data_IF_022118282402
#
_entry.id   IF_022118282402
#
_cell.length_a   1.000
_cell.length_b   1.000
_cell.length_c   1.000
_cell.angle_alpha   90.00
_cell.angle_beta   90.00
_cell.angle_gamma   90.00
#
_symmetry.space_group_name_H-M   'P 1'
#
loop_
_entity.id
_entity.type
_entity.pdbx_description
1 polymer ?
#
# COMPACT_ATOMS: atom_id res chain seq x y z
N UNK A 1 37.48 80.95 -16.56
CA UNK A 1 37.40 82.41 -15.98
C UNK A 1 35.65 82.70 -16.21
N UNK A 2 34.80 83.09 -15.22
CA UNK A 2 33.97 82.27 -14.40
C UNK A 2 32.28 82.75 -14.45
N UNK A 3 31.57 81.47 -14.46
CA UNK A 3 30.90 82.25 -13.26
C UNK A 3 29.73 81.12 -12.58
N UNK A 4 29.76 80.69 -10.98
CA UNK A 4 28.59 80.25 -10.51
C UNK A 4 27.67 80.67 -10.19
N UNK A 5 26.32 79.80 -10.26
CA UNK A 5 25.02 80.49 -9.01
C UNK A 5 24.12 79.03 -9.01
N UNK A 6 23.97 78.46 -8.22
CA UNK A 6 22.65 77.74 -7.32
C UNK A 6 21.41 77.99 -8.29
N UNK A 7 20.96 76.60 -8.12
CA UNK A 7 19.65 76.02 -7.11
C UNK A 7 18.48 74.86 -7.75
N UNK A 8 18.60 74.03 -7.06
CA UNK A 8 17.90 73.26 -6.57
C UNK A 8 16.84 72.00 -7.32
N UNK A 9 16.69 70.93 -7.79
CA UNK A 9 15.37 69.97 -7.11
C UNK A 9 15.20 69.56 -8.02
N UNK A 10 14.78 68.40 -8.26
CA UNK A 10 14.05 66.91 -8.87
C UNK A 10 14.20 67.00 -10.20
N UNK A 11 13.54 65.55 -10.91
CA UNK A 11 12.39 64.77 -10.46
C UNK A 11 12.38 63.51 -10.02
N UNK A 12 11.05 62.71 -10.50
CA UNK A 12 11.13 61.26 -10.66
C UNK A 12 10.97 60.49 -9.36
N UNK A 13 9.65 60.20 -8.94
CA UNK A 13 8.35 58.73 -9.69
C UNK A 13 7.09 59.40 -9.63
N UNK A 14 6.34 60.01 -10.50
CA UNK A 14 4.80 59.50 -10.83
C UNK A 14 4.66 58.03 -11.10
N UNK A 15 3.53 57.54 -10.87
CA UNK A 15 2.39 57.57 -10.38
C UNK A 15 1.53 55.86 -10.60
N UNK A 16 1.04 55.53 -9.71
CA UNK A 16 -0.71 54.81 -10.36
C UNK A 16 -0.73 54.32 -11.80
N UNK A 17 -0.88 52.85 -11.67
CA UNK A 17 -2.29 52.24 -11.19
C UNK A 17 -2.06 50.39 -11.53
N UNK A 18 -2.71 49.95 -10.73
CA UNK A 18 -3.65 48.52 -11.52
C UNK A 18 -2.75 47.06 -11.69
N UNK A 19 -3.44 46.24 -11.64
CA UNK A 19 -3.28 44.87 -11.85
C UNK A 19 -2.17 44.13 -11.40
N UNK A 20 -2.26 42.89 -10.70
CA UNK A 20 -2.67 41.67 -11.20
C UNK A 20 -1.94 40.75 -10.06
N UNK A 21 -3.52 40.46 -9.26
CA UNK A 21 -3.66 38.86 -8.27
C UNK A 21 -3.48 37.53 -9.39
N UNK A 22 -2.15 37.15 -9.39
CA UNK A 22 -1.38 36.00 -10.29
C UNK A 22 -1.58 35.24 -8.81
N UNK A 23 -3.40 34.40 -8.83
CA UNK A 23 -3.93 32.96 -8.67
C UNK A 23 -3.27 32.00 -8.98
N UNK A 24 -1.94 31.95 -8.04
CA UNK A 24 -1.26 30.47 -8.44
C UNK A 24 -2.31 29.31 -7.97
N UNK A 25 -3.32 28.35 -9.05
CA UNK A 25 -3.67 27.33 -8.99
C UNK A 25 -2.93 26.58 -7.81
N UNK A 26 -2.57 26.51 -6.86
CA UNK A 26 -1.60 25.16 -5.91
C UNK A 26 -2.80 24.07 -6.06
N UNK A 27 -2.42 23.61 -6.95
CA UNK A 27 -3.10 21.66 -6.73
C UNK A 27 -2.58 21.26 -5.55
N UNK A 28 -3.79 20.91 -4.67
CA UNK A 28 -3.16 20.25 -3.69
C UNK A 28 -2.08 19.35 -3.25
N UNK A 29 -0.58 19.63 -3.18
CA UNK A 29 -0.08 18.40 -2.94
C UNK A 29 -0.33 17.71 -2.35
N UNK A 30 -0.82 16.41 -3.04
CA UNK A 30 -1.39 15.01 -1.92
C UNK A 30 -0.13 14.82 -1.01
N UNK A 31 -0.29 15.07 0.08
CA UNK A 31 0.52 15.11 1.12
C UNK A 31 0.59 13.18 1.89
N UNK A 32 1.52 12.63 1.28
CA UNK A 32 1.46 10.88 1.59
C UNK A 32 2.31 10.77 2.81
N UNK A 33 1.82 9.98 3.99
CA UNK A 33 2.80 9.81 5.09
C UNK A 33 3.47 8.46 4.47
N UNK A 34 4.75 8.81 5.04
CA UNK A 34 5.91 8.10 4.72
C UNK A 34 5.98 7.11 6.04
N UNK A 35 5.69 5.62 6.16
CA UNK A 35 5.33 5.02 7.31
C UNK A 35 6.82 4.16 7.30
N UNK A 36 7.99 4.71 8.23
CA UNK A 36 9.20 4.10 8.39
C UNK A 36 8.91 2.63 9.15
N UNK A 37 9.75 1.44 9.43
CA UNK A 37 9.90 0.48 9.63
C UNK A 37 10.01 0.43 11.41
N UNK A 38 8.93 0.14 11.78
CA UNK A 38 8.91 0.00 13.30
C UNK A 38 8.82 -1.49 13.97
N UNK A 39 9.79 -1.46 14.27
CA UNK A 39 10.44 -2.84 15.09
C UNK A 39 9.44 -2.96 16.64
N UNK A 40 9.63 -2.38 17.00
CA UNK A 40 8.74 -2.51 18.28
C UNK A 40 7.18 -2.80 18.23
N UNK A 41 7.04 -2.04 17.09
CA UNK A 41 5.14 -2.12 16.88
C UNK A 41 5.02 -3.69 16.42
N UNK A 42 6.00 -4.03 15.06
CA UNK A 42 5.92 -5.43 14.50
C UNK A 42 6.05 -5.99 15.39
N UNK A 43 7.26 -5.88 16.54
CA UNK A 43 7.42 -7.22 17.55
C UNK A 43 5.98 -7.62 18.63
N UNK A 44 5.07 -6.06 18.72
CA UNK A 44 3.79 -6.18 19.74
C UNK A 44 2.76 -7.22 19.07
N UNK A 45 3.04 -6.91 17.84
CA UNK A 45 2.02 -7.46 17.13
C UNK A 45 1.88 -8.44 16.50
N UNK A 46 3.16 -9.25 16.40
CA UNK A 46 3.70 -11.26 16.27
C UNK A 46 3.28 -11.57 17.39
N UNK A 47 3.73 -10.74 18.61
CA UNK A 47 3.40 -11.54 19.87
C UNK A 47 2.08 -11.90 20.16
N UNK A 48 0.78 -10.17 20.13
CA UNK A 48 -0.51 -10.33 20.03
C UNK A 48 -1.07 -11.55 19.07
N UNK A 49 -0.97 -11.85 17.98
CA UNK A 49 -1.01 -12.92 16.98
C UNK A 49 -0.79 -14.37 17.57
N UNK A 50 0.86 -14.13 18.12
CA UNK A 50 1.04 -15.69 18.80
C UNK A 50 -0.39 -15.53 20.29
N UNK A 51 -0.83 -14.85 20.78
CA UNK A 51 -1.33 -15.10 21.65
C UNK A 51 -3.20 -15.73 21.38
N UNK A 52 -3.26 -15.29 19.97
CA UNK A 52 -4.41 -15.66 19.42
C UNK A 52 -4.50 -16.77 18.75
N UNK A 53 -3.58 -17.79 18.76
CA UNK A 53 -3.34 -19.06 18.15
C UNK A 53 -3.70 -19.81 19.36
N UNK A 54 -3.19 -19.10 20.87
CA UNK A 54 -3.88 -20.17 22.36
C UNK A 54 -4.84 -19.73 22.64
N UNK A 55 -5.47 -18.54 22.81
CA UNK A 55 -7.19 -18.25 22.77
C UNK A 55 -7.85 -18.09 21.26
N UNK A 56 -8.78 -18.62 21.54
CA UNK A 56 -10.16 -18.56 20.45
C UNK A 56 -10.53 -17.27 20.31
N UNK A 57 -10.00 -16.44 18.89
CA UNK A 57 -10.17 -14.93 18.40
C UNK A 57 -10.86 -15.30 17.21
N UNK A 58 -11.82 -13.84 17.29
CA UNK A 58 -12.43 -13.79 15.97
C UNK A 58 -11.58 -13.45 14.62
N UNK A 59 -12.30 -14.25 13.88
CA UNK A 59 -11.51 -13.87 12.46
C UNK A 59 -11.25 -12.07 11.88
N UNK A 60 -11.89 -11.31 12.20
CA UNK A 60 -11.48 -10.08 11.89
C UNK A 60 -10.96 -9.69 12.90
N UNK A 61 -11.02 -10.00 13.70
CA UNK A 61 -9.49 -9.38 15.07
C UNK A 61 -8.10 -10.15 14.31
N UNK A 62 -8.23 -10.86 14.13
CA UNK A 62 -6.75 -11.92 13.64
C UNK A 62 -6.83 -10.99 12.82
N UNK A 63 -7.75 -11.04 11.47
CA UNK A 63 -7.02 -10.11 10.35
C UNK A 63 -6.69 -8.38 10.08
N UNK A 64 -7.39 -7.87 11.23
CA UNK A 64 -7.06 -6.54 11.29
C UNK A 64 -5.88 -6.03 12.21
N UNK A 65 -4.96 -7.38 13.41
CA UNK A 65 -3.96 -7.20 13.81
C UNK A 65 -2.93 -7.52 12.87
N UNK A 66 -2.88 -8.31 12.13
CA UNK A 66 -1.97 -8.78 11.25
C UNK A 66 -1.86 -7.42 10.18
N UNK A 67 -2.95 -7.28 9.47
CA UNK A 67 -2.65 -5.92 8.51
C UNK A 67 -2.33 -4.80 9.56
N UNK A 68 -2.45 -4.31 10.72
CA UNK A 68 -1.87 -3.00 11.58
C UNK A 68 -0.38 -3.28 11.73
N UNK A 69 0.07 -4.73 11.74
CA UNK A 69 1.27 -4.87 11.92
C UNK A 69 2.26 -5.04 10.28
N UNK A 70 1.70 -5.11 9.43
CA UNK A 70 1.84 -5.02 8.22
C UNK A 70 2.22 -3.40 7.81
N UNK A 71 0.91 -3.04 7.70
CA UNK A 71 1.07 -1.20 7.56
C UNK A 71 1.88 -0.11 8.27
N UNK A 72 1.93 -0.77 9.77
CA UNK A 72 2.83 0.03 10.26
C UNK A 72 4.45 -0.40 10.90
N UNK A 73 4.24 -2.08 11.34
CA UNK A 73 5.19 -2.36 11.41
C UNK A 73 6.18 -2.79 10.50
N UNK A 74 5.66 -3.44 9.73
CA UNK A 74 6.65 -3.64 7.98
C UNK A 74 7.01 -2.29 7.34
N UNK A 75 6.16 -1.14 7.61
CA UNK A 75 6.10 0.05 7.04
C UNK A 75 5.80 0.28 5.53
N UNK A 76 4.21 -0.10 5.19
CA UNK A 76 4.01 -0.12 4.22
C UNK A 76 3.03 0.64 4.04
N UNK A 77 2.83 1.80 2.56
CA UNK A 77 1.45 2.54 1.93
C UNK A 77 -0.05 2.17 2.50
N UNK A 78 0.35 0.56 1.60
CA UNK A 78 -1.45 -0.27 2.31
C UNK A 78 -1.40 -0.98 2.53
N UNK A 79 -2.17 -1.93 2.77
CA UNK A 79 -2.40 -3.63 2.78
C UNK A 79 -3.83 -3.85 3.27
N UNK A 80 -4.28 -4.89 2.41
CA UNK A 80 -5.41 -5.74 2.77
C UNK A 80 -5.40 -7.23 2.65
N UNK A 81 -6.62 -7.85 2.82
CA UNK A 81 -6.99 -8.78 2.35
C UNK A 81 -8.37 -8.85 1.48
N UNK A 82 -8.12 -9.89 0.16
CA UNK A 82 -8.89 -10.24 -0.47
C UNK A 82 -9.27 -11.80 -0.77
N UNK A 83 -10.60 -11.52 -0.85
CA UNK A 83 -11.38 -13.34 -0.74
C UNK A 83 -11.37 -13.50 -2.30
N UNK A 84 -11.77 -14.51 -2.46
CA UNK A 84 -11.99 -15.30 -3.48
C UNK A 84 -13.37 -15.67 -3.36
N UNK A 85 -13.91 -14.31 -4.51
CA UNK A 85 -15.60 -15.00 -4.93
C UNK A 85 -15.94 -16.19 -4.78
N UNK A 86 -16.98 -17.04 -4.41
CA UNK A 86 -17.93 -18.29 -4.16
C UNK A 86 -17.12 -19.28 -5.28
N UNK A 87 -17.35 -18.51 -6.30
CA UNK A 87 -17.10 -19.21 -8.25
C UNK A 87 -15.52 -19.56 -8.25
N UNK A 88 -14.66 -18.67 -7.45
CA UNK A 88 -13.52 -18.56 -6.91
C UNK A 88 -13.00 -17.97 -8.62
N UNK A 89 -13.25 -17.27 -9.23
CA UNK A 89 -12.87 -16.89 -10.37
C UNK A 89 -12.68 -15.21 -10.59
N UNK A 90 -13.07 -14.44 -9.15
CA UNK A 90 -12.98 -13.15 -8.76
C UNK A 90 -11.89 -13.44 -7.32
N UNK A 91 -11.19 -12.60 -7.21
CA UNK A 91 -10.54 -12.16 -6.01
C UNK A 91 -10.84 -10.73 -5.45
N UNK A 92 -11.90 -10.47 -4.65
CA UNK A 92 -12.23 -9.45 -4.63
C UNK A 92 -11.91 -8.79 -2.86
N UNK A 93 -11.72 -7.14 -2.49
CA UNK A 93 -10.94 -6.56 -1.57
C UNK A 93 -12.05 -6.66 -0.15
N UNK A 94 -11.94 -7.59 0.51
CA UNK A 94 -12.71 -7.16 1.83
C UNK A 94 -12.43 -6.25 2.54
N UNK A 95 -11.31 -5.91 3.03
CA UNK A 95 -10.45 -4.66 4.06
C UNK A 95 -9.12 -4.76 3.55
N UNK A 96 -8.88 -3.12 3.33
CA UNK A 96 -7.95 -2.71 2.78
C UNK A 96 -7.33 -1.27 3.88
N UNK A 97 -6.54 -1.16 4.14
CA UNK A 97 -5.71 -0.49 5.08
C UNK A 97 -4.46 0.89 4.66
N UNK A 98 -4.68 2.08 4.77
CA UNK A 98 -3.31 2.83 4.30
C UNK A 98 -3.82 3.74 3.82
N UNK A 99 -2.72 4.14 2.52
CA UNK A 99 -2.94 5.56 1.80
C UNK A 99 -4.17 4.57 0.74
N UNK A 100 -5.06 6.00 -0.01
CA UNK A 100 -6.01 5.73 -0.98
C UNK A 100 -7.00 4.13 -0.69
N UNK A 101 -7.00 3.75 0.75
CA UNK A 101 -7.77 2.43 0.93
C UNK A 101 -8.96 2.43 0.54
N UNK A 102 -9.89 3.17 0.65
CA UNK A 102 -11.30 2.95 0.16
C UNK A 102 -11.09 2.96 -1.48
N UNK A 103 -10.60 3.85 -2.09
CA UNK A 103 -10.30 4.03 -3.80
C UNK A 103 -10.36 2.57 -3.89
N UNK A 104 -8.93 1.61 -3.53
CA UNK A 104 -8.35 0.59 -3.80
C UNK A 104 -9.53 -0.56 -2.92
N UNK A 105 -10.24 -0.78 -2.67
CA UNK A 105 -11.00 -1.21 -2.15
C UNK A 105 -11.86 -1.40 -3.05
N UNK A 106 -12.54 -0.04 -3.94
CA UNK A 106 -13.34 -0.23 -5.05
C UNK A 106 -13.10 -0.62 -5.81
N UNK A 107 -12.05 -0.38 -6.69
CA UNK A 107 -11.35 -0.68 -7.68
C UNK A 107 -10.36 -2.37 -7.64
N UNK A 108 -10.14 -2.60 -6.64
CA UNK A 108 -8.90 -3.76 -6.89
C UNK A 108 -9.79 -5.37 -6.74
N UNK A 109 -10.64 -5.18 -7.82
CA UNK A 109 -11.11 -6.76 -8.08
C UNK A 109 -10.44 -7.16 -9.25
N UNK A 110 -9.78 -8.51 -9.07
CA UNK A 110 -8.83 -9.37 -9.73
C UNK A 110 -9.08 -10.70 -10.49
N UNK A 111 -9.60 -10.43 -11.73
CA UNK A 111 -10.26 -12.08 -12.66
C UNK A 111 -9.20 -12.70 -12.29
N UNK A 112 -9.11 -14.70 -12.27
CA UNK A 112 -8.44 -15.42 -12.00
C UNK A 112 -8.55 -16.04 -13.27
N UNK A 113 -8.76 -15.45 -14.19
CA UNK A 113 -8.54 -16.27 -15.81
C UNK A 113 -7.60 -16.88 -16.10
N UNK A 114 -6.33 -15.97 -15.70
CA UNK A 114 -4.59 -16.86 -16.30
C UNK A 114 -4.12 -17.33 -15.20
N UNK A 115 -3.86 -19.00 -15.36
CA UNK A 115 -3.16 -19.39 -14.06
C UNK A 115 -1.80 -18.98 -14.25
N UNK A 116 -1.20 -18.28 -15.10
CA UNK A 116 0.23 -17.97 -15.16
C UNK A 116 0.03 -16.48 -14.40
N UNK A 117 -1.04 -15.79 -13.81
CA UNK A 117 -0.97 -14.53 -12.89
C UNK A 117 -0.49 -14.98 -11.97
N UNK A 118 0.64 -13.76 -11.17
CA UNK A 118 1.05 -13.92 -10.05
C UNK A 118 0.05 -14.11 -8.81
N UNK A 119 -1.43 -13.85 -9.00
CA UNK A 119 -2.03 -14.05 -8.39
C UNK A 119 -2.80 -15.26 -8.19
N UNK A 120 -3.22 -15.98 -9.60
CA UNK A 120 -3.30 -17.77 -9.47
C UNK A 120 -2.00 -18.27 -9.30
N UNK A 121 -1.08 -18.08 -9.49
CA UNK A 121 0.31 -18.61 -8.92
C UNK A 121 0.47 -18.70 -7.60
N UNK A 122 0.11 -17.58 -6.86
CA UNK A 122 0.12 -17.23 -5.34
C UNK A 122 -1.04 -18.47 -4.95
N UNK A 123 -1.82 -18.17 -4.94
CA UNK A 123 -3.44 -18.97 -4.53
C UNK A 123 -2.46 -20.91 -4.95
N UNK A 124 -2.58 -21.32 -6.18
CA UNK A 124 -2.46 -22.47 -6.45
C UNK A 124 -1.10 -23.20 -6.13
N UNK A 125 -0.04 -22.10 -5.49
CA UNK A 125 1.15 -23.10 -4.81
C UNK A 125 1.23 -22.51 -3.62
N UNK A 126 0.11 -21.87 -2.97
CA UNK A 126 0.09 -21.79 -1.48
C UNK A 126 1.51 -21.01 -0.90
N UNK A 127 2.30 -20.22 -1.83
CA UNK A 127 3.06 -19.72 -1.18
C UNK A 127 3.13 -18.07 -1.33
N UNK A 128 3.79 -17.55 -0.50
CA UNK A 128 4.10 -15.81 -0.51
C UNK A 128 5.02 -15.79 -1.20
N UNK A 129 4.78 -14.40 -2.46
CA UNK A 129 5.44 -14.14 -3.69
C UNK A 129 5.56 -12.43 -3.24
N UNK A 130 6.97 -12.11 -3.65
CA UNK A 130 7.23 -10.85 -4.15
C UNK A 130 7.42 -10.90 -5.32
N UNK A 131 6.43 -9.71 -5.64
CA UNK A 131 6.18 -9.68 -6.79
C UNK A 131 7.07 -8.09 -7.14
N UNK A 132 8.07 -8.14 -8.48
CA UNK A 132 9.03 -7.06 -8.55
C UNK A 132 8.83 -6.33 -10.31
N UNK A 133 7.89 -5.16 -10.56
CA UNK A 133 7.36 -5.61 -12.43
C UNK A 133 8.22 -5.19 -12.67
N UNK A 134 9.60 -4.71 -12.02
CA UNK A 134 11.15 -3.91 -13.36
C UNK A 134 11.66 -5.36 -13.47
N UNK A 135 11.93 -6.64 -12.61
CA UNK A 135 12.45 -7.90 -12.82
C UNK A 135 11.53 -8.86 -12.92
N UNK A 136 10.25 -8.92 -13.29
CA UNK A 136 9.22 -10.15 -13.31
C UNK A 136 9.80 -11.12 -14.57
N UNK A 137 10.34 -11.44 -14.99
CA UNK A 137 10.75 -12.56 -15.30
C UNK A 137 9.68 -13.75 -15.46
N UNK A 138 9.42 -14.17 -14.11
CA UNK A 138 8.75 -15.26 -14.28
C UNK A 138 6.91 -15.44 -14.14
N UNK A 139 6.82 -14.22 -13.39
CA UNK A 139 5.47 -14.06 -13.22
C UNK A 139 4.65 -12.87 -14.39
N UNK A 140 3.12 -12.93 -14.46
CA UNK A 140 2.90 -12.07 -15.57
C UNK A 140 1.60 -11.24 -14.43
N UNK A 141 1.48 -10.03 -14.38
CA UNK A 141 0.60 -9.49 -13.80
C UNK A 141 -0.10 -9.12 -15.09
N UNK A 142 -1.26 -9.82 -15.10
CA UNK A 142 -2.74 -9.68 -16.19
C UNK A 142 -3.55 -8.92 -14.98
N UNK A 143 -4.23 -7.39 -15.28
CA UNK A 143 -4.91 -7.14 -14.63
C UNK A 143 -4.98 -5.90 -15.89
N UNK A 144 -6.57 -5.52 -16.01
CA UNK A 144 -7.08 -4.55 -17.10
C UNK A 144 -6.00 -3.33 -16.75
N UNK A 145 -5.76 -2.49 -17.85
CA UNK A 145 -5.01 -1.17 -17.87
C UNK A 145 -5.06 -0.54 -16.85
N UNK A 146 -6.92 -0.14 -16.21
CA UNK A 146 -6.96 0.81 -14.92
C UNK A 146 -6.62 0.19 -13.67
N UNK A 147 -6.37 -1.20 -13.46
CA UNK A 147 -5.40 -1.93 -12.67
C UNK A 147 -4.33 -1.61 -12.02
N UNK A 148 -3.80 -1.83 -13.38
CA UNK A 148 -2.10 -1.90 -13.39
C UNK A 148 -1.74 -0.07 -13.04
N UNK A 149 -2.47 0.90 -13.15
CA UNK A 149 -2.60 2.06 -13.09
C UNK A 149 -2.59 2.08 -11.16
N UNK A 150 -3.26 1.05 -10.89
CA UNK A 150 -3.59 1.22 -9.15
C UNK A 150 -2.37 0.33 -8.62
N UNK A 151 -1.69 -0.15 -9.10
CA UNK A 151 -0.76 -1.01 -8.38
C UNK A 151 0.52 -0.41 -8.36
N UNK A 152 1.82 -0.34 -7.51
CA UNK A 152 3.08 0.09 -6.97
C UNK A 152 3.85 -0.18 -8.40
N UNK A 153 4.20 0.86 -8.75
CA UNK A 153 5.33 0.56 -10.16
C UNK A 153 6.69 0.25 -10.02
N UNK A 154 7.20 -0.07 -8.33
CA UNK A 154 8.06 -1.17 -7.92
C UNK A 154 8.01 -2.44 -7.45
N UNK A 155 6.38 -3.00 -7.66
CA UNK A 155 5.73 -4.33 -7.13
C UNK A 155 5.14 -3.68 -5.80
N UNK A 156 5.08 -5.42 -5.31
CA UNK A 156 3.87 -5.68 -4.21
C UNK A 156 3.98 -7.22 -3.61
N UNK A 157 3.84 -7.44 -2.63
CA UNK A 157 3.88 -8.45 -1.56
C UNK A 157 2.77 -8.87 -1.56
N UNK A 158 2.25 -10.45 -1.76
CA UNK A 158 0.86 -11.39 -1.73
C UNK A 158 1.12 -12.39 -0.84
N UNK A 159 0.15 -13.12 -0.42
CA UNK A 159 0.42 -14.22 0.81
C UNK A 159 -0.83 -14.72 0.78
N UNK A 160 -0.76 -16.28 0.48
CA UNK A 160 -2.03 -17.02 0.73
C UNK A 160 -2.68 -16.70 2.21
N UNK A 161 -4.02 -16.15 1.94
CA UNK A 161 -4.95 -16.62 3.28
C UNK A 161 -5.26 -17.61 3.66
N UNK A 162 -5.27 -18.79 4.00
CA UNK A 162 -5.68 -20.20 4.24
C UNK A 162 -6.31 -20.49 5.59
N UNK A 163 -7.27 -21.60 5.80
CA UNK A 163 -7.95 -22.77 6.84
C UNK A 163 -7.53 -24.16 6.02
N UNK A 164 -6.22 -24.71 6.88
CA UNK A 164 -5.99 -25.57 6.83
C UNK A 164 -5.37 -25.72 5.44
N UNK A 165 -5.88 -26.71 4.56
CA UNK A 165 -5.52 -26.53 3.19
C UNK A 165 -5.98 -25.92 2.18
N UNK A 166 -7.12 -25.35 2.68
CA UNK A 166 -8.02 -24.09 1.44
C UNK A 166 -7.53 -22.64 1.94
N UNK A 167 -7.60 -22.43 0.97
CA UNK A 167 -6.86 -20.74 -0.14
C UNK A 167 -8.22 -20.19 0.23
N UNK A 168 -8.58 -19.21 0.94
CA UNK A 168 -9.65 -18.71 0.94
C UNK A 168 -9.66 -16.62 0.43
N UNK A 169 -8.53 -16.58 -0.20
CA UNK A 169 -8.11 -15.21 -0.43
C UNK A 169 -6.11 -15.03 -0.73
N UNK A 170 -5.98 -13.80 -0.60
CA UNK A 170 -4.81 -13.34 -0.59
C UNK A 170 -4.13 -12.27 0.49
N UNK A 171 -3.58 -12.13 1.13
CA UNK A 171 -2.85 -10.66 1.58
C UNK A 171 -2.47 -10.52 0.79
N UNK A 172 -2.56 -8.91 0.66
CA UNK A 172 -1.61 -7.52 0.17
C UNK A 172 -0.90 -6.56 0.40
N UNK A 173 0.45 -6.54 0.01
CA UNK A 173 0.74 -4.99 0.46
C UNK A 173 1.57 -4.21 -0.29
N UNK A 174 1.82 -3.16 -0.55
CA UNK A 174 2.50 -2.08 -1.72
C UNK A 174 2.69 -1.09 -1.01
N UNK A 175 4.20 -0.45 -1.76
CA UNK A 175 4.17 0.79 -1.88
C UNK A 175 4.04 2.11 -2.28
N UNK A 176 2.95 1.85 -3.08
CA UNK A 176 2.73 2.91 -4.28
C UNK A 176 2.57 4.29 -3.70
N UNK A 177 2.15 4.98 -2.98
CA UNK A 177 2.19 6.20 -2.67
C UNK A 177 3.86 6.90 -2.35
N UNK A 178 4.55 6.07 -1.94
CA UNK A 178 5.96 6.79 -1.27
C UNK A 178 6.61 6.18 -2.79
N UNK A 179 6.34 4.97 -3.43
CA UNK A 179 7.41 4.66 -4.35
C UNK A 179 8.83 4.14 -3.94
N UNK A 180 8.78 3.33 -2.69
CA UNK A 180 9.83 3.05 -2.07
C UNK A 180 10.09 1.48 -2.65
N UNK A 181 10.90 0.65 -2.34
CA UNK A 181 11.07 -0.26 -2.99
C UNK A 181 11.12 -1.32 -1.85
N UNK A 182 10.97 -2.76 -2.24
CA UNK A 182 10.99 -3.80 -1.15
C UNK A 182 12.14 -4.02 -0.47
N UNK A 183 12.67 -4.82 0.37
CA UNK A 183 14.30 -5.17 0.72
C UNK A 183 13.52 -6.45 1.08
N UNK A 184 14.81 -7.75 1.23
CA UNK A 184 14.51 -9.33 1.75
C UNK A 184 13.68 -8.67 2.78
N UNK A 185 14.15 -8.23 4.07
CA UNK A 185 13.75 -8.19 5.72
C UNK A 185 12.21 -7.61 5.41
N UNK A 186 11.74 -6.95 4.53
CA UNK A 186 9.94 -6.54 4.14
C UNK A 186 9.39 -7.59 4.14
N UNK A 187 9.94 -8.20 3.24
CA UNK A 187 9.11 -9.52 2.61
C UNK A 187 8.85 -10.61 3.43
N UNK A 188 10.13 -10.81 4.26
CA UNK A 188 10.32 -12.03 5.45
C UNK A 188 9.28 -11.66 6.58
N UNK A 189 9.12 -10.05 6.81
CA UNK A 189 8.52 -9.55 8.11
C UNK A 189 6.51 -9.49 7.38
N UNK A 190 6.33 -9.40 5.92
CA UNK A 190 5.37 -9.57 5.83
C UNK A 190 4.37 -11.23 5.73
N UNK A 191 5.47 -12.15 5.18
CA UNK A 191 5.03 -13.68 5.49
C UNK A 191 5.33 -14.42 6.10
N UNK A 192 5.80 -13.37 7.72
CA UNK A 192 5.39 -13.89 9.12
C UNK A 192 3.80 -13.53 9.45
N UNK A 193 3.45 -12.12 9.34
CA UNK A 193 2.47 -11.91 9.92
C UNK A 193 1.04 -12.77 9.03
N UNK A 194 1.63 -13.31 8.00
CA UNK A 194 0.64 -13.84 6.94
C UNK A 194 0.19 -15.12 7.59
N UNK A 195 1.51 -16.16 7.97
CA UNK A 195 1.75 -17.53 8.46
C UNK A 195 1.04 -17.04 9.66
N UNK A 196 1.55 -16.55 10.35
CA UNK A 196 0.65 -16.87 11.98
C UNK A 196 -0.49 -16.28 11.95
N UNK A 197 -1.33 -15.68 11.38
CA UNK A 197 -2.83 -15.07 10.60
C UNK A 197 -3.15 -16.53 10.83
N UNK A 198 -2.67 -17.09 9.60
CA UNK A 198 -3.29 -18.57 8.76
C UNK A 198 -3.48 -19.52 10.09
N UNK A 199 -2.01 -19.58 10.79
CA UNK A 199 -2.18 -20.24 12.13
C UNK A 199 -3.47 -19.86 13.33
N UNK A 200 -3.46 -18.37 13.12
CA UNK A 200 -4.41 -18.28 14.19
C UNK A 200 -6.31 -18.74 13.44
N UNK A 201 -6.61 -18.61 12.00
CA UNK A 201 -7.30 -19.03 11.57
C UNK A 201 -8.09 -20.43 11.82
N UNK A 202 -6.55 -21.38 11.43
CA UNK A 202 -7.10 -22.60 12.18
C UNK A 202 -7.95 -23.29 13.23
N UNK A 203 -6.90 -22.69 14.42
CA UNK A 203 -7.62 -22.58 15.76
C UNK A 203 -8.80 -21.67 15.91
N UNK A 204 -9.12 -20.78 15.45
CA UNK A 204 -10.78 -19.39 15.19
C UNK A 204 -11.68 -20.78 14.56
N UNK A 205 -11.42 -21.39 13.34
CA UNK A 205 -12.49 -22.09 12.89
C UNK A 205 -12.25 -23.36 12.70
N UNK A 206 -11.93 -24.26 13.73
CA UNK A 206 -11.68 -25.17 14.16
C UNK A 206 -13.08 -25.16 15.38
#
# INVERSE_FOLDING_TARGET
IPYISNTNCIPAKEDTNATSELNSSETPELVFEVREVDQGYQLSKLRQLTQYAVVKTDFNQIMHTALEGILTGVGVDRCGVLLLSPSRKLLQPRVMMGDDAESLKQAFVIELNDRKSVFSQCIEQKRSIWFNLQTAQDYKVQVDDELVERLSQFGFLIAPLTIGTKVLGLFYADRHATSRHFEQQDNESFTHFCQLANVCFVVSMS
#
